data_IF_310915765020
#
_entry.id   IF_310915765020
#
_cell.length_a   1.000
_cell.length_b   1.000
_cell.length_c   1.000
_cell.angle_alpha   90.00
_cell.angle_beta   90.00
_cell.angle_gamma   90.00
#
_symmetry.space_group_name_H-M   'P 1'
#
loop_
_entity.id
_entity.type
_entity.pdbx_description
1 polymer ?
#
# COMPACT_ATOMS: atom_id res chain seq x y z
N UNK A 1 -29.68 1.77 -1.17
CA UNK A 1 -28.79 1.41 -1.94
C UNK A 1 -28.47 3.19 -1.85
N UNK A 2 -27.66 4.09 -0.84
CA UNK A 2 -27.41 5.09 -1.18
C UNK A 2 -26.57 5.72 -1.89
N UNK A 3 -26.85 6.74 -3.14
CA UNK A 3 -26.11 7.00 -3.91
C UNK A 3 -24.69 8.21 -3.86
N UNK A 4 -23.86 7.35 -3.22
CA UNK A 4 -22.49 8.11 -2.99
C UNK A 4 -21.47 8.92 -4.29
N UNK A 5 -21.96 9.95 -4.52
CA UNK A 5 -20.98 10.46 -6.29
C UNK A 5 -19.57 10.59 -4.95
N UNK A 6 -18.47 10.17 -5.99
CA UNK A 6 -17.07 10.59 -5.37
C UNK A 6 -16.66 11.34 -6.53
N UNK A 7 -15.96 12.29 -6.15
CA UNK A 7 -14.63 12.99 -6.86
C UNK A 7 -13.55 12.55 -6.83
N UNK A 8 -12.33 11.86 -8.12
CA UNK A 8 -11.04 11.74 -7.74
C UNK A 8 -10.86 12.84 -8.42
N UNK A 9 -9.79 13.21 -8.37
CA UNK A 9 -8.67 13.76 -8.48
C UNK A 9 -6.83 13.25 -8.00
N UNK A 10 -6.24 12.89 -9.11
CA UNK A 10 -4.67 12.22 -9.07
C UNK A 10 -4.00 13.53 -9.58
N UNK A 11 -2.71 13.85 -8.83
CA UNK A 11 -1.86 14.71 -8.74
C UNK A 11 -0.11 14.00 -8.71
N UNK A 12 0.23 14.13 -10.51
CA UNK A 12 1.95 13.47 -9.85
C UNK A 12 2.50 14.49 -9.19
N UNK A 13 3.07 14.18 -8.44
CA UNK A 13 4.52 14.50 -7.01
C UNK A 13 6.02 14.23 -7.41
N UNK A 14 6.65 14.82 -7.09
CA UNK A 14 8.13 14.17 -7.00
C UNK A 14 8.20 12.97 -6.36
N UNK A 15 9.61 12.26 -6.42
CA UNK A 15 9.70 10.91 -5.68
C UNK A 15 8.94 9.76 -5.76
N UNK A 16 8.06 9.64 -7.45
CA UNK A 16 7.19 8.86 -8.03
C UNK A 16 6.10 8.48 -7.40
N UNK A 17 5.25 9.66 -6.16
CA UNK A 17 4.21 9.67 -5.94
C UNK A 17 2.89 10.26 -6.65
N UNK A 18 1.79 10.04 -6.28
CA UNK A 18 0.58 10.28 -6.75
C UNK A 18 -0.19 10.91 -5.31
N UNK A 19 -0.17 12.14 -5.14
CA UNK A 19 -1.31 12.74 -4.67
C UNK A 19 -2.74 12.01 -4.94
N UNK A 20 -4.04 11.91 -3.83
CA UNK A 20 -5.07 11.37 -4.41
C UNK A 20 -6.22 12.25 -3.37
N UNK A 21 -6.85 13.44 -4.09
CA UNK A 21 -7.95 13.98 -2.91
C UNK A 21 -9.14 13.06 -3.86
N UNK A 22 -10.03 12.44 -2.57
CA UNK A 22 -11.08 12.11 -2.49
C UNK A 22 -12.05 12.67 -2.13
N UNK A 23 -13.31 13.21 -2.50
CA UNK A 23 -14.43 14.23 -2.10
C UNK A 23 -15.29 13.22 -2.58
N UNK A 24 -16.35 12.64 -0.98
CA UNK A 24 -17.42 11.98 -1.06
C UNK A 24 -18.78 13.22 -0.96
N UNK A 25 -20.08 12.82 -1.86
CA UNK A 25 -21.19 13.58 -1.44
C UNK A 25 -22.22 12.63 -1.67
N UNK A 26 -22.83 12.55 -0.19
CA UNK A 26 -23.95 11.42 0.17
C UNK A 26 -25.00 12.03 0.76
N UNK A 27 -25.94 11.74 -0.26
CA UNK A 27 -27.55 12.41 -0.44
C UNK A 27 -28.37 11.87 0.73
N UNK A 28 -29.14 12.69 1.37
CA UNK A 28 -29.67 11.94 2.28
C UNK A 28 -30.77 13.20 2.53
N UNK A 29 -32.04 13.11 2.23
CA UNK A 29 -33.33 13.36 1.70
C UNK A 29 -33.27 14.99 1.14
N UNK A 30 -32.71 15.07 0.33
CA UNK A 30 -32.31 16.54 -0.79
C UNK A 30 -31.27 17.04 -0.24
N UNK A 31 -30.57 16.52 0.70
CA UNK A 31 -28.91 17.59 1.32
C UNK A 31 -27.88 16.33 0.93
N UNK A 32 -26.78 17.03 0.76
CA UNK A 32 -25.66 16.55 0.75
C UNK A 32 -24.48 16.23 1.71
N UNK A 33 -24.00 15.51 1.89
CA UNK A 33 -22.88 15.48 3.21
C UNK A 33 -21.74 15.23 2.32
N UNK A 34 -20.68 16.47 2.41
CA UNK A 34 -19.93 16.02 1.79
C UNK A 34 -18.54 15.54 3.10
N UNK A 35 -17.67 14.27 2.82
CA UNK A 35 -16.18 13.77 3.56
C UNK A 35 -14.97 14.03 2.45
N UNK A 36 -14.53 13.84 2.68
CA UNK A 36 -12.95 14.53 1.91
C UNK A 36 -11.87 13.67 2.65
N UNK A 37 -10.97 13.41 1.88
CA UNK A 37 -10.01 12.30 2.19
C UNK A 37 -8.67 12.70 1.43
N UNK A 38 -7.68 13.10 1.76
CA UNK A 38 -6.15 13.39 0.96
C UNK A 38 -5.26 12.86 1.42
N UNK A 39 -4.30 11.78 0.50
CA UNK A 39 -3.43 10.87 1.15
C UNK A 39 -2.23 10.83 -0.48
N UNK A 40 -1.49 10.52 -0.15
CA UNK A 40 -0.54 9.99 -1.59
C UNK A 40 -0.17 8.67 -1.13
N UNK A 41 0.20 7.92 -2.56
CA UNK A 41 0.74 6.26 -2.41
C UNK A 41 2.29 6.67 -3.19
N UNK A 42 3.32 6.34 -3.34
CA UNK A 42 4.30 6.27 -3.86
C UNK A 42 4.63 4.95 -4.41
N UNK A 43 5.00 4.87 -5.78
CA UNK A 43 5.01 3.24 -6.90
C UNK A 43 6.39 3.48 -6.33
N UNK A 44 6.45 2.00 -5.62
CA UNK A 44 7.95 1.49 -5.46
C UNK A 44 8.24 0.29 -6.48
N UNK A 45 8.96 -0.42 -7.24
CA UNK A 45 9.13 -1.12 -7.89
C UNK A 45 9.48 -2.31 -6.65
N UNK A 46 9.35 -3.86 -7.30
CA UNK A 46 9.04 -5.10 -6.71
C UNK A 46 10.80 -5.53 -6.00
N UNK A 47 12.03 -4.77 -6.70
CA UNK A 47 13.22 -4.79 -6.25
C UNK A 47 13.60 -3.90 -5.01
N UNK A 48 12.65 -2.62 -4.86
CA UNK A 48 12.71 -1.66 -3.81
C UNK A 48 11.87 -2.24 -2.84
N UNK A 49 10.68 -2.87 -2.85
CA UNK A 49 10.03 -3.51 -1.80
C UNK A 49 11.24 -4.90 -1.30
N UNK A 50 11.29 -5.40 -2.28
CA UNK A 50 12.20 -7.18 -1.65
C UNK A 50 13.53 -6.41 -1.04
N UNK A 51 14.09 -5.68 -1.44
CA UNK A 51 15.18 -4.94 -0.75
C UNK A 51 15.15 -4.21 0.54
N UNK A 52 13.75 -3.60 1.02
CA UNK A 52 13.09 -3.12 2.37
C UNK A 52 12.98 -4.15 2.62
N UNK A 53 12.14 -5.06 2.63
CA UNK A 53 12.25 -6.49 3.13
C UNK A 53 13.63 -6.80 4.13
N UNK A 54 14.57 -7.35 2.99
CA UNK A 54 15.65 -7.75 3.80
C UNK A 54 16.38 -6.85 4.28
N UNK A 55 16.65 -5.99 4.33
CA UNK A 55 17.37 -4.64 5.14
C UNK A 55 16.52 -4.85 6.56
N UNK A 56 14.64 -5.15 6.43
CA UNK A 56 14.32 -4.99 7.43
C UNK A 56 14.27 -6.65 8.89
N UNK A 57 15.42 -7.63 8.02
CA UNK A 57 15.47 -9.23 8.48
C UNK A 57 14.62 -9.80 8.09
N UNK A 58 13.74 -10.08 6.88
CA UNK A 58 12.75 -10.74 6.55
C UNK A 58 13.40 -11.44 5.19
N UNK A 59 12.93 -12.66 5.10
CA UNK A 59 13.02 -13.37 3.43
C UNK A 59 11.82 -13.13 2.93
N UNK A 60 11.92 -13.01 1.28
CA UNK A 60 10.76 -13.00 0.82
C UNK A 60 10.41 -14.40 0.45
N UNK A 61 9.16 -14.81 0.57
CA UNK A 61 8.91 -16.59 0.25
C UNK A 61 8.39 -16.66 -1.14
N UNK A 62 7.47 -15.40 -1.26
CA UNK A 62 6.71 -15.45 -2.62
C UNK A 62 6.09 -14.05 -3.04
N UNK A 63 5.59 -14.32 -3.87
CA UNK A 63 5.40 -12.39 -4.72
C UNK A 63 4.06 -13.13 -5.17
N UNK A 64 2.64 -13.01 -4.89
CA UNK A 64 1.57 -13.39 -5.70
C UNK A 64 0.45 -12.12 -6.52
N UNK A 65 -0.04 -12.23 -7.51
CA UNK A 65 -0.89 -11.68 -7.88
C UNK A 65 -2.22 -11.04 -7.55
N UNK A 66 -3.12 -10.49 -7.26
CA UNK A 66 -4.21 -10.05 -6.77
C UNK A 66 -5.16 -11.52 -6.94
N UNK A 67 -5.72 -11.90 -5.70
CA UNK A 67 -6.68 -12.86 -5.61
C UNK A 67 -6.36 -14.45 -5.98
N UNK A 68 -4.63 -14.82 -6.20
CA UNK A 68 -4.21 -15.66 -7.15
C UNK A 68 -3.32 -16.43 -6.36
N UNK A 69 -2.48 -17.72 -6.22
CA UNK A 69 -1.06 -18.06 -5.81
C UNK A 69 -0.20 -18.14 -6.95
N UNK A 70 -0.60 -17.25 -7.92
CA UNK A 70 0.40 -17.15 -8.95
C UNK A 70 1.20 -15.96 -8.89
N UNK A 71 2.17 -15.76 -9.95
CA UNK A 71 3.40 -14.51 -9.54
C UNK A 71 2.54 -14.00 -10.21
N UNK A 72 2.75 -12.62 -9.76
CA UNK A 72 1.80 -10.94 -10.81
C UNK A 72 2.26 -11.07 -11.85
N UNK A 73 1.10 -11.01 -13.01
CA UNK A 73 1.54 -10.37 -14.06
C UNK A 73 1.99 -8.84 -14.70
N UNK A 74 2.73 -8.64 -15.78
CA UNK A 74 2.73 -7.68 -16.30
C UNK A 74 1.81 -5.74 -16.18
N UNK A 75 0.93 -6.48 -16.16
CA UNK A 75 -0.38 -5.65 -16.65
C UNK A 75 -1.04 -5.62 -14.77
N UNK A 76 -0.70 -6.43 -14.00
CA UNK A 76 -1.79 -6.42 -12.56
C UNK A 76 -1.44 -5.29 -11.37
N UNK A 77 -2.44 -4.72 -11.11
CA UNK A 77 -2.38 -3.61 -10.31
C UNK A 77 -2.46 -3.82 -8.98
N UNK A 78 -2.22 -5.28 -8.37
CA UNK A 78 -1.77 -5.73 -7.25
C UNK A 78 -0.96 -6.41 -6.67
N UNK A 79 0.32 -6.55 -6.34
CA UNK A 79 1.09 -7.55 -6.04
C UNK A 79 0.65 -8.27 -4.20
N UNK A 80 0.92 -9.04 -3.91
CA UNK A 80 0.71 -9.48 -2.64
C UNK A 80 2.07 -10.10 -2.15
N UNK A 81 3.15 -9.60 -1.11
CA UNK A 81 4.41 -10.16 -0.64
C UNK A 81 4.19 -11.20 0.58
N UNK A 82 4.46 -12.06 0.38
CA UNK A 82 4.66 -13.14 1.11
C UNK A 82 6.15 -13.03 1.87
N UNK A 83 6.32 -12.52 3.14
CA UNK A 83 7.51 -12.28 3.99
C UNK A 83 7.78 -13.38 4.93
N UNK A 84 9.04 -14.02 5.35
CA UNK A 84 9.32 -14.53 7.30
C UNK A 84 10.54 -14.07 7.67
N UNK A 85 9.99 -13.50 8.71
CA UNK A 85 11.20 -13.06 9.62
C UNK A 85 12.22 -13.90 9.54
N UNK A 86 13.09 -13.66 9.27
CA UNK A 86 14.91 -14.61 9.35
C UNK A 86 15.34 -14.16 10.81
N UNK A 87 16.05 -12.77 10.95
CA UNK A 87 16.29 -12.58 12.01
C UNK A 87 15.74 -11.25 12.63
N UNK A 88 15.33 -11.33 14.15
CA UNK A 88 14.69 -10.59 14.71
C UNK A 88 15.84 -9.54 14.72
N UNK A 89 15.56 -8.12 14.57
CA UNK A 89 16.55 -6.70 15.26
C UNK A 89 16.13 -6.87 16.05
N UNK A 90 15.37 -6.91 16.96
CA UNK A 90 14.83 -7.37 18.41
C UNK A 90 16.22 -8.38 19.50
N UNK A 91 16.61 -9.47 18.69
CA UNK A 91 17.69 -10.27 19.55
C UNK A 91 18.91 -9.79 19.74
N UNK A 92 19.40 -8.82 19.00
CA UNK A 92 20.78 -8.20 18.86
C UNK A 92 20.59 -6.74 19.69
N UNK A 93 19.60 -6.86 19.94
CA UNK A 93 19.55 -5.81 20.96
C UNK A 93 19.82 -6.11 22.93
N UNK A 94 19.18 -7.71 22.84
CA UNK A 94 19.32 -8.06 24.04
C UNK A 94 20.28 -8.75 24.37
N UNK A 95 20.74 -9.29 23.96
CA UNK A 95 22.61 -10.08 23.20
C UNK A 95 23.56 -8.79 23.46
N UNK A 96 23.45 -7.70 23.60
CA UNK A 96 24.49 -6.61 23.73
C UNK A 96 24.23 -6.31 25.10
N UNK A 97 23.56 -6.10 25.94
CA UNK A 97 23.22 -5.57 27.40
C UNK A 97 23.70 -6.96 28.30
N UNK A 98 23.78 -8.23 27.96
CA UNK A 98 24.06 -8.68 29.00
C UNK A 98 25.78 -9.29 29.18
#
# INVERSE_FOLDING_TARGET
NDSVFCVWQNTPEDDNKVKIDLDFFEEENGVYYRSSESFSERAYTDDEIKKMLTDAGFEVEAVYGDLTLESPKADEQRAIYVARMKKSRNKEFNESKG
#
